data_IF_312516452671
#
_entry.id   IF_312516452671
#
_cell.length_a   1.000
_cell.length_b   1.000
_cell.length_c   1.000
_cell.angle_alpha   90.00
_cell.angle_beta   90.00
_cell.angle_gamma   90.00
#
_symmetry.space_group_name_H-M   'P 1'
#
loop_
_entity.id
_entity.type
_entity.pdbx_description
1 polymer ?
#
# COMPACT_ATOMS: atom_id res chain seq x y z
N UNK A 1 31.31 41.96 -23.32
CA UNK A 1 32.08 41.24 -22.73
C UNK A 1 31.15 40.85 -21.27
N UNK A 2 31.10 41.94 -20.47
CA UNK A 2 30.02 41.94 -19.44
C UNK A 2 28.59 41.04 -18.89
N UNK A 3 27.83 41.80 -20.79
CA UNK A 3 26.27 40.92 -20.92
C UNK A 3 26.70 39.73 -21.23
N UNK A 4 27.57 39.49 -22.34
CA UNK A 4 27.71 38.00 -22.45
C UNK A 4 28.42 37.20 -21.32
N UNK A 5 28.97 37.54 -20.37
CA UNK A 5 29.08 36.79 -19.52
C UNK A 5 28.66 36.57 -18.04
N UNK A 6 27.50 37.59 -18.13
CA UNK A 6 26.11 37.52 -17.09
C UNK A 6 25.15 37.10 -18.34
N UNK A 7 24.51 36.74 -19.19
CA UNK A 7 24.02 35.87 -20.46
C UNK A 7 24.26 34.12 -20.32
N UNK A 8 25.84 33.77 -20.52
CA UNK A 8 26.25 32.11 -20.23
C UNK A 8 26.02 32.13 -19.08
N UNK A 9 26.10 33.20 -17.81
CA UNK A 9 25.69 32.30 -16.78
C UNK A 9 24.41 32.24 -16.23
N UNK A 10 23.12 33.04 -16.75
CA UNK A 10 21.81 32.76 -16.80
C UNK A 10 21.21 31.55 -17.52
N UNK A 11 22.37 31.25 -18.50
CA UNK A 11 22.06 30.08 -19.54
C UNK A 11 22.55 28.99 -18.39
N UNK A 12 23.96 29.25 -17.92
CA UNK A 12 24.04 27.85 -17.03
C UNK A 12 23.12 27.69 -16.05
N UNK A 13 22.48 28.74 -15.43
CA UNK A 13 21.18 28.30 -14.28
C UNK A 13 19.89 27.51 -14.79
N UNK A 14 19.46 27.87 -15.88
CA UNK A 14 18.47 27.76 -16.51
C UNK A 14 18.81 26.08 -16.88
N UNK A 15 20.28 25.35 -17.87
CA UNK A 15 20.63 24.21 -17.76
C UNK A 15 20.39 23.66 -16.03
N UNK A 16 21.17 23.87 -15.30
CA UNK A 16 21.03 23.44 -13.80
C UNK A 16 19.11 23.24 -13.14
N UNK A 17 18.66 24.04 -13.74
CA UNK A 17 17.50 23.51 -13.68
C UNK A 17 16.57 22.52 -14.09
N UNK A 18 16.15 22.64 -15.21
CA UNK A 18 15.83 21.78 -16.38
C UNK A 18 16.51 20.47 -16.24
N UNK A 19 17.65 20.51 -15.83
CA UNK A 19 18.47 19.07 -15.70
C UNK A 19 17.74 18.74 -14.48
N UNK A 20 17.41 19.26 -13.03
CA UNK A 20 17.35 18.61 -11.97
C UNK A 20 15.83 18.80 -12.40
N UNK A 21 14.49 19.23 -13.09
CA UNK A 21 13.50 18.43 -13.00
C UNK A 21 13.57 17.06 -14.23
N UNK A 22 14.22 17.14 -14.80
CA UNK A 22 14.73 15.89 -15.58
C UNK A 22 14.49 14.74 -14.67
N UNK A 23 15.75 15.27 -14.08
CA UNK A 23 15.83 13.82 -12.73
C UNK A 23 15.02 13.38 -12.05
N UNK A 24 14.49 14.48 -11.34
CA UNK A 24 13.30 14.29 -10.63
C UNK A 24 11.97 13.48 -11.59
N UNK A 25 12.13 14.06 -13.15
CA UNK A 25 10.55 13.11 -13.49
C UNK A 25 11.16 11.89 -13.63
N UNK A 26 12.28 11.55 -13.86
CA UNK A 26 12.94 10.06 -13.88
C UNK A 26 13.23 9.33 -13.24
N UNK A 27 13.18 10.02 -12.04
CA UNK A 27 13.38 9.56 -10.52
C UNK A 27 11.71 8.53 -10.28
N UNK A 28 10.77 9.67 -10.56
CA UNK A 28 9.34 9.16 -10.55
C UNK A 28 8.74 8.02 -11.59
N UNK A 29 9.12 8.52 -12.77
CA UNK A 29 8.82 7.03 -13.66
C UNK A 29 9.47 5.75 -13.70
N UNK A 30 10.83 6.25 -12.85
CA UNK A 30 11.62 4.80 -13.17
C UNK A 30 11.63 3.99 -12.16
N UNK A 31 11.44 4.76 -10.82
CA UNK A 31 11.33 3.83 -9.44
C UNK A 31 10.12 4.34 -9.21
N UNK A 32 9.68 5.19 -8.25
CA UNK A 32 8.73 5.78 -7.78
C UNK A 32 6.99 4.65 -8.10
N UNK A 33 6.90 5.05 -9.51
CA UNK A 33 5.67 4.72 -10.31
C UNK A 33 5.52 3.15 -10.37
N UNK A 34 6.85 2.65 -10.52
CA UNK A 34 6.89 0.87 -10.58
C UNK A 34 6.58 0.49 -9.00
N UNK A 35 7.18 1.02 -8.14
CA UNK A 35 7.49 0.85 -6.82
C UNK A 35 5.99 0.99 -6.43
N UNK A 36 4.88 2.18 -6.72
CA UNK A 36 3.87 2.11 -6.56
C UNK A 36 2.68 1.29 -7.28
N UNK A 37 3.22 0.62 -8.29
CA UNK A 37 2.45 -0.60 -9.09
C UNK A 37 2.37 -1.78 -8.29
N UNK A 38 3.47 -2.43 -7.95
CA UNK A 38 4.01 -3.50 -7.05
C UNK A 38 3.32 -3.25 -5.52
N UNK A 39 3.09 -2.45 -4.97
CA UNK A 39 2.02 -1.62 -3.88
C UNK A 39 0.86 -2.26 -4.09
N UNK A 40 0.00 -1.64 -5.04
CA UNK A 40 -1.15 -1.82 -5.45
C UNK A 40 -1.79 -3.02 -5.85
N UNK A 41 -0.87 -4.00 -6.73
CA UNK A 41 -1.22 -5.06 -6.95
C UNK A 41 -1.13 -5.84 -5.09
N UNK A 42 0.06 -5.72 -4.33
CA UNK A 42 -0.26 -6.69 -3.16
C UNK A 42 -1.88 -6.22 -2.13
N UNK A 43 -1.78 -4.41 -2.32
CA UNK A 43 -3.13 -3.88 -1.96
C UNK A 43 -4.46 -4.82 -2.50
N UNK A 44 -4.27 -4.57 -3.36
CA UNK A 44 -5.55 -5.52 -4.20
C UNK A 44 -6.12 -7.03 -3.87
N UNK A 45 -4.71 -7.61 -3.97
CA UNK A 45 -4.75 -9.10 -3.59
C UNK A 45 -5.09 -9.43 -1.76
N UNK A 46 -4.91 -8.33 -1.36
CA UNK A 46 -5.17 -8.56 0.14
C UNK A 46 -7.11 -7.72 0.43
N UNK A 47 -7.23 -7.37 -0.46
CA UNK A 47 -8.42 -6.82 -0.73
C UNK A 47 -9.38 -7.86 -1.34
N UNK A 48 -9.16 -8.44 -2.36
CA UNK A 48 -9.59 -10.24 -3.06
C UNK A 48 -9.55 -10.92 -1.79
N UNK A 49 -8.60 -11.52 -0.80
CA UNK A 49 -8.28 -12.55 -0.19
C UNK A 49 -9.11 -12.29 1.19
N UNK A 50 -9.47 -11.00 1.61
CA UNK A 50 -9.61 -11.01 2.60
C UNK A 50 -11.57 -10.99 2.60
N UNK A 51 -12.07 -10.54 1.36
CA UNK A 51 -13.21 -10.37 0.85
C UNK A 51 -13.55 -12.34 0.73
N UNK A 52 -12.37 -12.82 0.29
CA UNK A 52 -12.70 -14.19 0.58
C UNK A 52 -12.41 -15.27 1.44
N UNK A 53 -11.88 -14.61 2.08
CA UNK A 53 -11.94 -14.64 4.03
C UNK A 53 -12.74 -15.17 4.46
N UNK A 54 -13.94 -13.52 4.09
CA UNK A 54 -15.04 -13.56 4.98
C UNK A 54 -16.03 -14.35 4.36
N UNK A 55 -16.17 -14.16 2.99
CA UNK A 55 -17.13 -15.38 2.42
C UNK A 55 -17.35 -16.95 3.02
N UNK A 56 -15.69 -17.39 3.14
CA UNK A 56 -15.79 -18.44 3.63
C UNK A 56 -15.94 -18.77 5.18
N UNK A 57 -15.85 -17.50 5.83
CA UNK A 57 -16.45 -17.68 7.10
C UNK A 57 -18.17 -17.95 7.22
N UNK A 58 -18.59 -16.89 6.47
CA UNK A 58 -19.84 -16.87 5.89
C UNK A 58 -20.56 -18.18 5.46
N UNK A 59 -19.81 -19.13 5.05
CA UNK A 59 -21.17 -20.24 3.86
C UNK A 59 -19.93 -21.55 4.68
N UNK A 60 -19.08 -21.49 5.03
CA UNK A 60 -18.61 -23.23 5.73
C UNK A 60 -19.38 -23.79 6.40
N UNK A 61 -19.34 -24.71 6.63
CA UNK A 61 -20.41 -25.60 7.71
C UNK A 61 -19.36 -26.71 8.31
N UNK A 62 -17.40 -25.92 7.94
CA UNK A 62 -16.49 -26.58 8.92
C UNK A 62 -16.64 -25.89 10.64
N UNK A 63 -16.17 -26.55 11.55
CA UNK A 63 -16.29 -26.27 13.01
C UNK A 63 -15.27 -25.11 12.88
N UNK A 64 -15.36 -24.41 13.58
CA UNK A 64 -14.13 -23.20 14.17
C UNK A 64 -14.14 -23.10 15.19
N UNK A 65 -13.04 -24.35 14.89
CA UNK A 65 -11.30 -24.59 15.28
C UNK A 65 -10.13 -24.56 14.78
N UNK A 66 -8.86 -25.39 15.70
CA UNK A 66 -7.86 -25.17 15.04
C UNK A 66 -7.30 -25.92 13.65
N UNK A 67 -8.57 -26.67 13.08
CA UNK A 67 -8.37 -27.59 11.93
C UNK A 67 -9.09 -27.20 10.84
N UNK A 68 -9.82 -25.65 10.97
CA UNK A 68 -10.53 -25.13 9.94
C UNK A 68 -9.11 -24.51 8.76
N UNK A 69 -10.13 -25.34 7.38
CA UNK A 69 -9.34 -24.65 6.32
C UNK A 69 -8.61 -23.21 6.17
N UNK A 70 -9.58 -22.45 6.39
CA UNK A 70 -8.98 -21.23 6.15
C UNK A 70 -7.34 -20.98 6.90
N UNK A 71 -6.90 -21.31 7.57
CA UNK A 71 -5.73 -21.50 8.45
C UNK A 71 -4.65 -21.70 7.29
N UNK A 72 -5.09 -22.36 6.46
CA UNK A 72 -4.50 -23.03 5.30
C UNK A 72 -4.16 -22.38 3.96
N UNK A 73 -5.65 -21.52 4.14
CA UNK A 73 -5.66 -20.64 2.54
C UNK A 73 -4.85 -19.38 2.85
N UNK A 74 -5.13 -19.11 3.99
CA UNK A 74 -4.56 -17.86 4.79
C UNK A 74 -2.74 -18.11 4.85
N UNK A 75 -2.10 -19.18 4.75
CA UNK A 75 -0.82 -19.14 4.81
C UNK A 75 -0.38 -19.71 3.22
N UNK A 76 -0.87 -20.01 2.28
CA UNK A 76 -0.96 -20.44 0.76
C UNK A 76 -0.64 -18.80 0.81
N UNK A 77 -1.91 -18.16 0.57
CA UNK A 77 -1.96 -16.98 0.24
C UNK A 77 -1.01 -16.01 0.42
N UNK A 78 -0.40 -15.99 1.91
CA UNK A 78 0.73 -15.03 2.20
C UNK A 78 1.60 -15.74 1.66
N UNK A 79 2.07 -16.59 1.13
CA UNK A 79 3.21 -17.57 0.40
C UNK A 79 2.91 -16.67 -1.03
N UNK A 80 2.01 -16.63 -1.63
CA UNK A 80 1.62 -16.52 -3.10
C UNK A 80 2.02 -14.64 -3.02
N UNK A 81 2.32 -13.90 -2.55
CA UNK A 81 2.53 -12.55 -2.71
C UNK A 81 3.72 -11.87 -1.83
N UNK A 82 4.41 -13.38 -1.14
CA UNK A 82 5.76 -13.01 -0.44
C UNK A 82 7.12 -12.14 -1.12
N UNK A 83 7.05 -12.47 -2.68
CA UNK A 83 8.05 -11.51 -3.37
C UNK A 83 7.58 -10.10 -3.93
N UNK A 84 6.25 -9.98 -3.66
CA UNK A 84 5.91 -8.46 -4.09
C UNK A 84 6.12 -7.69 -2.59
N UNK A 85 5.96 -8.13 -1.90
CA UNK A 85 6.35 -7.85 -0.21
C UNK A 85 7.58 -7.54 0.05
N UNK A 86 8.41 -8.31 -0.69
CA UNK A 86 9.10 -8.45 -0.19
C UNK A 86 10.27 -7.13 -0.99
N UNK A 87 9.79 -7.06 -2.43
CA UNK A 87 10.10 -5.85 -3.24
C UNK A 87 9.63 -4.57 -2.67
N UNK A 88 8.65 -4.37 -2.11
CA UNK A 88 8.12 -3.49 -1.20
C UNK A 88 9.13 -2.66 0.15
N UNK A 89 9.76 -3.77 0.83
CA UNK A 89 10.51 -3.92 2.14
C UNK A 89 11.66 -3.61 1.77
N UNK A 90 11.86 -3.71 0.58
CA UNK A 90 13.81 -3.61 0.46
C UNK A 90 13.78 -2.19 -0.23
N UNK A 91 12.44 -1.49 -0.05
CA UNK A 91 12.68 -0.49 -0.16
C UNK A 91 12.86 0.55 1.00
N UNK A 92 13.20 0.08 2.14
CA UNK A 92 13.41 1.03 3.38
C UNK A 92 14.84 1.36 3.47
N UNK A 93 15.78 1.13 2.63
CA UNK A 93 16.63 1.56 2.53
C UNK A 93 16.88 3.16 1.84
N UNK A 94 15.62 3.46 1.62
CA UNK A 94 15.10 4.75 1.07
C UNK A 94 14.72 6.13 1.87
N UNK A 95 14.04 4.95 3.42
CA UNK A 95 13.53 5.86 4.20
C UNK A 95 13.92 7.00 4.58
N UNK A 96 15.24 7.40 4.52
CA UNK A 96 15.38 8.37 5.09
C UNK A 96 15.86 9.44 3.74
N UNK A 97 15.21 9.27 2.72
CA UNK A 97 15.46 10.33 1.14
C UNK A 97 14.39 11.66 1.95
N UNK A 98 14.93 12.86 1.60
CA UNK A 98 14.31 13.69 1.87
C UNK A 98 12.88 14.60 0.68
N UNK A 99 12.85 13.33 0.09
CA UNK A 99 12.06 13.87 -1.07
C UNK A 99 10.99 12.40 -1.16
N UNK A 100 10.91 11.64 -0.73
CA UNK A 100 10.51 10.41 -1.01
C UNK A 100 10.04 9.52 0.19
N UNK A 101 11.21 9.48 1.38
CA UNK A 101 11.56 8.50 2.31
C UNK A 101 10.19 8.44 3.27
N UNK A 102 9.08 9.79 3.12
CA UNK A 102 7.73 9.45 4.26
C UNK A 102 6.79 8.11 3.03
N UNK A 103 6.87 8.27 1.89
CA UNK A 103 6.07 7.93 0.86
C UNK A 103 6.07 6.14 1.18
N UNK A 104 8.24 6.22 1.19
CA UNK A 104 8.80 4.93 1.25
C UNK A 104 7.90 3.87 2.71
N UNK A 105 8.60 4.84 3.54
CA UNK A 105 8.16 4.60 4.79
C UNK A 105 6.48 3.57 5.11
N UNK A 106 5.49 4.55 4.54
CA UNK A 106 4.35 3.84 4.40
C UNK A 106 3.66 3.16 4.03
N UNK A 107 4.22 2.70 2.69
CA UNK A 107 4.55 1.92 2.09
C UNK A 107 4.72 0.48 2.40
N UNK A 108 5.82 0.55 3.47
CA UNK A 108 7.15 -0.42 4.86
C UNK A 108 5.95 -0.45 5.82
N UNK A 109 5.70 0.42 6.38
CA UNK A 109 4.81 -0.03 7.39
C UNK A 109 3.19 -0.74 7.44
N UNK A 110 3.02 -0.19 5.46
CA UNK A 110 1.64 -1.06 5.40
C UNK A 110 1.81 -2.69 5.45
N UNK A 111 2.57 -3.48 4.91
CA UNK A 111 3.14 -4.43 4.82
C UNK A 111 3.51 -4.93 6.17
N UNK A 112 4.50 -4.33 7.31
CA UNK A 112 5.46 -4.69 8.39
C UNK A 112 4.61 -4.20 9.54
N UNK A 113 3.57 -3.61 9.02
CA UNK A 113 2.72 -3.16 10.24
C UNK A 113 3.39 -2.42 11.34
N UNK A 114 2.79 -2.33 12.73
CA UNK A 114 3.37 -1.42 13.67
C UNK A 114 4.84 -2.64 14.76
N UNK A 115 4.37 -3.66 14.24
CA UNK A 115 5.07 -4.72 15.10
C UNK A 115 6.65 -5.50 15.24
N UNK A 116 6.66 -5.41 13.56
CA UNK A 116 7.87 -6.28 13.06
C UNK A 116 9.37 -5.54 12.89
N UNK A 117 9.46 -4.31 12.99
CA UNK A 117 10.67 -4.08 12.88
C UNK A 117 11.99 -4.58 13.50
N UNK A 118 11.57 -5.26 14.41
CA UNK A 118 12.95 -6.27 15.40
C UNK A 118 13.20 -7.49 14.86
N UNK A 119 12.44 -8.31 14.15
CA UNK A 119 12.73 -9.86 14.29
C UNK A 119 13.55 -10.52 12.54
N UNK A 120 13.62 -9.69 11.88
CA UNK A 120 13.92 -10.33 10.65
C UNK A 120 15.22 -11.10 10.71
N UNK A 121 15.94 -10.77 12.38
CA UNK A 121 17.33 -11.73 12.18
C UNK A 121 17.81 -13.06 12.77
N UNK A 122 15.89 -13.51 13.02
CA UNK A 122 16.07 -14.71 13.81
C UNK A 122 15.62 -15.99 13.34
N UNK A 123 14.60 -15.93 12.45
CA UNK A 123 14.30 -16.92 12.50
C UNK A 123 14.08 -17.43 10.75
N UNK A 124 14.92 -16.82 10.11
CA UNK A 124 14.43 -17.32 8.78
C UNK A 124 13.79 -16.37 7.79
N UNK A 125 14.60 -15.57 6.71
CA UNK A 125 13.44 -14.51 6.09
C UNK A 125 12.11 -15.18 5.53
N UNK A 126 10.92 -14.58 6.59
CA UNK A 126 9.35 -14.93 6.00
C UNK A 126 9.38 -13.51 5.67
N UNK A 127 8.77 -12.72 4.16
CA UNK A 127 8.38 -11.42 4.47
C UNK A 127 7.58 -11.47 4.87
N UNK A 128 7.41 -10.28 5.83
CA UNK A 128 6.40 -9.78 6.46
C UNK A 128 5.05 -9.19 6.40
N UNK A 129 4.25 -10.14 6.79
CA UNK A 129 2.44 -9.70 6.43
C UNK A 129 1.70 -9.93 7.45
N UNK A 130 2.08 -8.30 8.11
CA UNK A 130 1.05 -7.72 9.59
C UNK A 130 -0.09 -8.17 9.25
N UNK A 131 -1.37 -7.93 8.34
CA UNK A 131 -2.31 -7.89 7.91
C UNK A 131 -3.04 -9.77 8.40
N UNK A 132 -2.38 -10.07 7.42
CA UNK A 132 -2.49 -11.80 7.20
C UNK A 132 -1.92 -12.36 8.85
N UNK A 133 -1.09 -11.90 9.29
CA UNK A 133 -0.44 -12.62 10.68
C UNK A 133 -1.38 -12.26 11.70
N UNK A 134 -2.03 -11.16 12.04
CA UNK A 134 -2.75 -10.44 12.88
C UNK A 134 -4.03 -11.08 12.86
N UNK A 135 -4.66 -11.40 11.41
CA UNK A 135 -6.09 -12.17 11.25
C UNK A 135 -5.48 -13.28 11.93
N UNK A 136 -4.67 -13.88 11.01
CA UNK A 136 -4.82 -15.35 11.41
C UNK A 136 -4.26 -15.70 13.00
N UNK A 137 -3.92 -14.70 13.81
CA UNK A 137 -3.61 -15.05 15.30
C UNK A 137 -5.00 -14.55 15.99
N UNK A 138 -5.77 -13.73 15.45
CA UNK A 138 -7.41 -13.33 15.92
C UNK A 138 -8.05 -14.52 15.58
N UNK A 139 -8.06 -14.93 14.48
CA UNK A 139 -8.88 -16.34 14.39
C UNK A 139 -8.44 -17.60 15.13
N UNK A 140 -7.23 -17.89 15.34
CA UNK A 140 -6.65 -18.72 16.51
C UNK A 140 -7.58 -18.65 17.98
N UNK A 141 -7.44 -17.56 18.15
CA UNK A 141 -7.65 -16.97 19.21
C UNK A 141 -8.80 -17.13 19.56
N UNK A 142 -9.77 -16.72 18.43
CA UNK A 142 -11.34 -16.99 18.50
C UNK A 142 -11.48 -18.02 18.67
N UNK A 143 -11.13 -19.06 17.59
CA UNK A 143 -11.57 -20.70 17.30
C UNK A 143 -10.86 -21.32 18.52
N UNK A 144 -10.03 -20.96 19.53
CA UNK A 144 -9.71 -21.58 20.54
C UNK A 144 -10.59 -21.61 21.97
N UNK A 145 -11.36 -20.30 21.77
CA UNK A 145 -12.00 -19.93 22.77
C UNK A 145 -13.83 -20.81 23.15
N UNK A 146 -14.13 -20.79 24.02
CA UNK A 146 -14.91 -22.23 24.82
C UNK A 146 -16.26 -21.63 24.47
N UNK A 147 -16.50 -19.95 23.72
CA UNK A 147 -17.71 -20.00 23.05
C UNK A 147 -18.48 -20.55 22.35
N UNK A 148 -20.05 -20.40 22.21
CA UNK A 148 -20.30 -21.06 21.08
C UNK A 148 -20.43 -21.10 19.60
N UNK A 149 -20.28 -21.83 18.91
CA UNK A 149 -19.81 -22.00 17.10
C UNK A 149 -20.26 -20.77 16.64
N UNK A 150 -21.52 -19.97 16.71
CA UNK A 150 -22.31 -19.07 15.56
C UNK A 150 -21.71 -17.99 16.46
N UNK A 151 -21.89 -17.21 17.86
CA UNK A 151 -20.85 -16.52 17.89
C UNK A 151 -18.98 -16.34 18.06
N UNK A 152 -18.24 -17.17 17.59
CA UNK A 152 -17.31 -17.78 17.10
C UNK A 152 -17.36 -16.94 15.58
N UNK A 153 -18.37 -17.70 14.50
CA UNK A 153 -18.00 -17.34 13.44
C UNK A 153 -18.39 -15.63 13.49
N UNK A 154 -19.53 -15.31 14.34
CA UNK A 154 -19.67 -13.53 13.99
C UNK A 154 -18.28 -12.75 14.04
N UNK A 155 -17.87 -13.25 15.52
CA UNK A 155 -16.62 -12.80 15.72
C UNK A 155 -15.40 -13.12 14.54
N UNK A 156 -15.02 -14.10 14.32
CA UNK A 156 -13.97 -14.24 13.24
C UNK A 156 -14.91 -13.18 11.81
N UNK A 157 -15.86 -13.22 11.43
CA UNK A 157 -16.67 -12.14 10.89
C UNK A 157 -15.87 -10.92 10.64
N UNK A 158 -16.37 -10.17 12.02
CA UNK A 158 -15.91 -8.97 12.63
C UNK A 158 -14.54 -8.70 12.61
N UNK A 159 -13.51 -9.52 13.06
CA UNK A 159 -12.54 -9.32 12.92
C UNK A 159 -11.79 -9.53 11.71
N UNK A 160 -12.08 -10.06 10.84
CA UNK A 160 -12.33 -9.80 9.38
C UNK A 160 -12.22 -8.58 8.49
N UNK A 161 -13.15 -8.29 9.13
CA UNK A 161 -14.05 -6.68 8.16
C UNK A 161 -13.33 -5.79 9.30
N UNK A 162 -13.03 -5.68 10.33
CA UNK A 162 -12.31 -4.80 10.98
C UNK A 162 -10.77 -4.25 10.35
N UNK A 163 -9.83 -5.90 9.91
CA UNK A 163 -8.54 -5.85 9.83
C UNK A 163 -8.96 -5.12 8.15
N UNK A 164 -9.76 -5.30 7.23
CA UNK A 164 -10.01 -5.30 6.12
C UNK A 164 -10.70 -3.57 5.96
N UNK A 165 -11.41 -3.17 6.94
CA UNK A 165 -10.72 -1.61 6.85
C UNK A 165 -10.00 -0.75 7.58
N UNK A 166 -9.23 -0.98 8.11
CA UNK A 166 -7.85 -0.89 8.50
C UNK A 166 -6.89 -0.60 7.61
N UNK A 167 -6.66 -1.88 6.58
CA UNK A 167 -6.19 -1.94 5.16
C UNK A 167 -6.51 -0.66 4.59
N UNK A 168 -7.72 -0.39 4.45
CA UNK A 168 -8.21 0.37 3.17
C UNK A 168 -7.88 1.79 4.39
N UNK A 169 -7.80 2.31 5.53
CA UNK A 169 -7.14 3.46 5.96
C UNK A 169 -6.17 3.43 6.07
N UNK A 170 -4.67 2.22 6.06
CA UNK A 170 -3.63 2.86 5.87
C UNK A 170 -2.98 2.99 4.09
N UNK A 171 -3.82 2.09 3.31
CA UNK A 171 -3.89 2.27 1.73
C UNK A 171 -3.83 4.06 2.00
N UNK A 172 -4.80 4.49 1.98
CA UNK A 172 -5.12 5.82 2.30
C UNK A 172 -4.23 7.02 2.22
N UNK A 173 -3.87 6.71 3.36
CA UNK A 173 -2.31 6.78 3.85
C UNK A 173 -1.02 7.04 2.72
N UNK A 174 -1.32 5.98 2.32
CA UNK A 174 -0.16 5.60 0.93
C UNK A 174 -0.31 6.51 0.25
N UNK A 175 -1.80 6.71 -0.84
CA UNK A 175 -2.05 7.56 -1.39
C UNK A 175 -1.76 8.86 -1.59
N UNK A 176 -2.16 9.04 -0.03
CA UNK A 176 -1.95 10.84 0.14
C UNK A 176 -0.65 11.26 0.35
N UNK A 177 0.40 10.40 0.18
CA UNK A 177 1.51 10.72 0.35
C UNK A 177 2.28 10.72 -1.22
N UNK A 178 1.53 9.34 -2.02
CA UNK A 178 2.13 9.11 -3.31
C UNK A 178 1.82 10.79 -4.19
N UNK A 179 0.04 11.34 -3.77
CA UNK A 179 -0.23 12.58 -4.32
C UNK A 179 1.28 13.35 -4.09
N UNK A 180 1.41 14.05 -2.80
CA UNK A 180 2.67 14.97 -2.28
C UNK A 180 4.26 14.71 -3.03
N UNK A 181 4.46 13.48 -2.76
CA UNK A 181 5.16 12.93 -3.69
C UNK A 181 5.65 13.48 -5.20
N UNK A 182 4.51 12.80 -5.55
CA UNK A 182 3.89 13.14 -7.11
C UNK A 182 4.13 14.54 -7.29
N UNK A 183 3.21 15.27 -7.01
CA UNK A 183 3.18 16.72 -6.96
C UNK A 183 4.58 17.64 -6.69
N UNK A 184 5.38 17.24 -5.83
CA UNK A 184 6.83 17.56 -5.69
C UNK A 184 7.94 17.36 -6.79
N UNK A 185 7.74 16.22 -7.32
CA UNK A 185 8.80 15.74 -8.37
C UNK A 185 7.89 16.37 -9.81
N UNK A 186 7.15 16.53 -9.66
CA UNK A 186 6.52 16.66 -11.52
C UNK A 186 6.13 18.47 -11.22
N UNK A 187 6.50 19.03 -10.76
CA UNK A 187 5.79 20.47 -10.45
C UNK A 187 4.78 20.91 -10.66
N UNK A 188 3.48 19.87 -9.72
CA UNK A 188 2.60 19.98 -9.79
C UNK A 188 2.02 20.94 -8.17
N UNK A 189 0.98 21.90 -8.18
CA UNK A 189 0.61 22.52 -7.07
C UNK A 189 -0.16 21.51 -6.18
N UNK A 190 0.29 21.27 -4.84
CA UNK A 190 0.47 20.72 -3.80
C UNK A 190 -0.95 21.24 -3.66
N UNK A 191 -2.18 20.09 -3.47
CA UNK A 191 -3.64 20.92 -2.87
C UNK A 191 -3.12 21.23 -1.26
N UNK A 192 -3.05 22.17 -0.84
CA UNK A 192 -2.64 23.52 0.30
C UNK A 192 -3.86 22.20 1.40
N UNK A 193 -3.26 22.23 2.41
CA UNK A 193 -3.88 21.28 3.68
C UNK A 193 -4.90 21.72 4.25
N UNK A 194 -6.15 20.77 3.41
CA UNK A 194 -7.87 21.37 3.51
C UNK A 194 -8.34 20.76 2.67
N UNK A 195 -7.75 19.00 2.70
CA UNK A 195 -8.28 17.78 2.04
C UNK A 195 -9.09 17.01 3.18
N UNK A 196 -9.61 17.19 4.66
CA UNK A 196 -9.81 16.65 5.36
C UNK A 196 -11.51 16.41 5.28
N UNK A 197 -11.95 16.51 3.94
CA UNK A 197 -13.48 16.22 3.17
C UNK A 197 -12.90 15.42 2.04
N UNK A 198 -13.65 13.87 2.74
CA UNK A 198 -13.41 13.05 1.26
C UNK A 198 -14.32 13.10 0.21
N UNK A 199 -15.24 13.99 0.09
CA UNK A 199 -16.10 14.40 -1.70
C UNK A 199 -15.18 15.45 -2.10
N UNK A 200 -14.61 16.34 -1.66
CA UNK A 200 -13.44 16.63 -2.30
C UNK A 200 -12.28 16.01 -3.13
N UNK A 201 -12.08 15.35 -2.54
CA UNK A 201 -10.88 14.28 -2.76
C UNK A 201 -11.38 13.52 -4.06
N UNK A 202 -12.11 13.19 -4.33
CA UNK A 202 -12.80 12.30 -5.15
C UNK A 202 -13.32 13.31 -6.27
N UNK A 203 -14.03 14.52 -6.24
CA UNK A 203 -14.18 15.46 -7.00
C UNK A 203 -12.91 15.76 -7.83
N UNK A 204 -11.32 15.88 -7.13
CA UNK A 204 -10.32 16.49 -7.47
C UNK A 204 -9.54 15.11 -8.73
N UNK A 205 -9.67 13.73 -8.14
CA UNK A 205 -9.48 12.67 -8.41
C UNK A 205 -10.08 12.78 -10.11
N UNK A 206 -11.24 12.80 -9.87
CA UNK A 206 -12.23 12.45 -10.84
C UNK A 206 -11.95 12.90 -12.38
N UNK A 207 -12.10 14.39 -12.28
CA UNK A 207 -11.53 15.77 -12.81
C UNK A 207 -10.02 15.80 -13.68
N UNK A 208 -9.30 14.87 -12.93
CA UNK A 208 -7.60 14.95 -12.99
C UNK A 208 -7.27 13.37 -13.89
N UNK A 209 -8.08 12.08 -13.61
CA UNK A 209 -7.51 11.35 -13.96
C UNK A 209 -8.81 10.13 -14.09
N UNK A 210 -9.38 11.05 -14.91
CA UNK A 210 -10.83 10.14 -15.38
C UNK A 210 -10.01 9.14 -16.16
N UNK A 211 -11.36 8.25 -15.20
CA UNK A 211 -11.48 6.55 -15.61
C UNK A 211 -10.95 5.90 -16.73
N UNK A 212 -10.24 5.49 -17.45
CA UNK A 212 -10.03 5.18 -18.52
C UNK A 212 -11.16 4.03 -19.11
N UNK A 213 -11.93 5.07 -20.07
CA UNK A 213 -13.50 3.94 -20.37
C UNK A 213 -13.10 2.84 -20.86
N UNK A 214 -13.53 1.73 -20.48
CA UNK A 214 -13.08 0.42 -21.30
C UNK A 214 -14.38 0.64 -22.82
N UNK A 215 -13.26 0.61 -23.87
CA UNK A 215 -13.84 0.74 -25.00
C UNK A 215 -14.85 -0.95 -24.34
N UNK A 216 -15.98 -0.53 -25.39
CA UNK A 216 -17.40 -1.65 -25.04
C UNK A 216 -16.80 -2.18 -26.18
N UNK A 217 -16.37 -3.70 -26.32
CA UNK A 217 -16.34 -4.51 -27.34
C UNK A 217 -17.88 -4.58 -28.18
N UNK A 218 -18.38 -4.05 -29.18
CA UNK A 218 -19.44 -4.06 -29.81
C UNK A 218 -19.32 -5.88 -30.07
N UNK A 219 -19.96 -6.62 -29.98
CA UNK A 219 -20.82 -7.63 -30.46
C UNK A 219 -21.79 -7.61 -31.22
#
# INVERSE_FOLDING_TARGET
>A
MIVDLIDKLLDRCIQFVERGEKIQRELYSDFLAPALEVFEKVHRNYIDTFVSYRRTLESSRELMDEHHSIFNTIADDSSLTGDMRSKIVALRSFEDNPIFGRFVRRMCGYIVGQAMAAEVLVKGYHPPNASRDSLYTGLEQIFKSSIPEDDKRSQAIKVTNGLLNEIQDHYQLVMDEHVRVKARLLGLKVPEEGMSDPDKRDLYYEKRFPKRRKRAVVK
#
